data_IF_161045625699
#
_entry.id   IF_161045625699
#
_cell.length_a   1.000
_cell.length_b   1.000
_cell.length_c   1.000
_cell.angle_alpha   90.00
_cell.angle_beta   90.00
_cell.angle_gamma   90.00
#
_symmetry.space_group_name_H-M   'P 1'
#
loop_
_entity.id
_entity.type
_entity.pdbx_description
1 polymer ?
#
# COMPACT_ATOMS: atom_id res chain seq x y z
N UNK A 1 -23.40 -13.84 1.79
CA UNK A 1 -24.67 -14.49 1.35
C UNK A 1 -25.96 -14.10 2.12
N UNK A 2 -26.13 -13.48 2.70
CA UNK A 2 -27.53 -12.89 3.84
C UNK A 2 -28.13 -11.36 2.86
N UNK A 3 -27.02 -11.15 2.74
CA UNK A 3 -27.55 -9.44 2.03
C UNK A 3 -27.68 -9.80 1.05
N UNK A 4 -27.30 -11.03 -0.45
CA UNK A 4 -27.56 -10.82 -1.12
C UNK A 4 -29.61 -11.72 -1.87
N UNK A 5 -29.59 -12.52 -0.52
CA UNK A 5 -30.96 -12.73 -0.05
C UNK A 5 -31.67 -11.99 -0.01
N UNK A 6 -31.05 -11.35 1.11
CA UNK A 6 -32.23 -10.48 1.73
C UNK A 6 -32.73 -8.90 0.41
N UNK A 7 -31.86 -8.59 -0.07
CA UNK A 7 -32.17 -8.13 -1.56
C UNK A 7 -32.94 -8.59 -2.23
N UNK A 8 -32.37 -10.04 -2.69
CA UNK A 8 -33.81 -11.01 -4.02
C UNK A 8 -34.76 -10.74 -2.91
N UNK A 9 -35.05 -10.99 -1.48
CA UNK A 9 -36.49 -11.22 -0.89
C UNK A 9 -37.16 -9.76 -1.21
N UNK A 10 -36.19 -8.89 -1.10
CA UNK A 10 -36.86 -7.31 -1.19
C UNK A 10 -37.54 -6.86 -2.33
N UNK A 11 -36.87 -7.14 -3.12
CA UNK A 11 -36.99 -7.14 -4.58
C UNK A 11 -38.01 -8.12 -5.31
N UNK A 12 -38.57 -9.23 -4.74
CA UNK A 12 -39.29 -10.12 -5.47
C UNK A 12 -40.74 -10.00 -4.68
N UNK A 13 -40.19 -9.86 -3.23
CA UNK A 13 -41.60 -9.90 -2.26
C UNK A 13 -42.28 -8.65 -2.39
N UNK A 14 -41.90 -7.56 -3.30
CA UNK A 14 -42.42 -5.76 -3.16
C UNK A 14 -43.53 -5.86 -4.67
N UNK A 15 -42.84 -6.95 -5.91
CA UNK A 15 -43.36 -7.13 -7.11
C UNK A 15 -43.69 -8.02 -7.65
N UNK A 16 -45.24 -8.70 -7.21
CA UNK A 16 -45.66 -9.97 -7.90
C UNK A 16 -45.31 -10.49 -9.45
N UNK A 17 -44.82 -9.41 -10.45
CA UNK A 17 -44.86 -9.20 -11.68
C UNK A 17 -43.52 -9.86 -12.08
N UNK A 18 -43.05 -10.38 -12.27
CA UNK A 18 -41.67 -11.53 -13.19
C UNK A 18 -41.21 -10.54 -14.15
N UNK A 19 -42.22 -9.98 -14.96
CA UNK A 19 -41.43 -9.37 -15.92
C UNK A 19 -40.81 -7.83 -15.58
N UNK A 20 -41.08 -7.52 -14.18
CA UNK A 20 -40.62 -6.03 -13.77
C UNK A 20 -39.25 -6.72 -13.09
N UNK A 21 -39.35 -7.72 -12.49
CA UNK A 21 -38.11 -8.19 -12.09
C UNK A 21 -37.06 -8.53 -13.09
N UNK A 22 -37.34 -8.97 -14.00
CA UNK A 22 -36.73 -9.49 -15.31
C UNK A 22 -36.01 -8.08 -15.62
N UNK A 23 -36.83 -7.18 -15.82
CA UNK A 23 -36.26 -5.74 -16.40
C UNK A 23 -35.66 -5.07 -15.35
N UNK A 24 -35.74 -5.31 -13.88
CA UNK A 24 -34.79 -4.47 -13.35
C UNK A 24 -33.54 -4.97 -13.32
N UNK A 25 -33.45 -6.51 -13.52
CA UNK A 25 -32.09 -7.32 -13.68
C UNK A 25 -31.58 -6.96 -15.14
N UNK A 26 -32.05 -6.59 -16.17
CA UNK A 26 -31.67 -6.27 -16.81
C UNK A 26 -31.24 -4.62 -17.44
N UNK A 27 -31.46 -3.98 -16.99
CA UNK A 27 -31.31 -2.50 -16.61
C UNK A 27 -30.20 -2.75 -16.02
N UNK A 28 -30.07 -3.36 -14.64
CA UNK A 28 -28.57 -3.48 -13.85
C UNK A 28 -27.37 -3.47 -14.55
N UNK A 29 -27.72 -5.40 -15.25
CA UNK A 29 -26.94 -5.47 -15.76
C UNK A 29 -26.74 -4.74 -16.99
N UNK A 30 -27.31 -3.53 -17.40
CA UNK A 30 -26.78 -2.50 -18.64
C UNK A 30 -26.05 -1.83 -18.06
N UNK A 31 -26.83 -1.06 -17.03
CA UNK A 31 -25.85 -0.35 -15.96
C UNK A 31 -24.43 -0.86 -15.78
N UNK A 32 -24.01 -1.86 -15.50
CA UNK A 32 -22.73 -2.41 -14.99
C UNK A 32 -21.82 -2.52 -16.72
N UNK A 33 -22.55 -2.97 -17.46
CA UNK A 33 -21.49 -2.73 -19.02
C UNK A 33 -21.48 -1.88 -19.31
N UNK A 34 -22.68 -0.83 -19.19
CA UNK A 34 -22.26 0.37 -19.71
C UNK A 34 -21.00 1.12 -18.71
N UNK A 35 -21.05 0.75 -17.15
CA UNK A 35 -20.16 1.39 -16.63
C UNK A 35 -18.48 0.57 -16.98
N UNK A 36 -18.75 -0.84 -17.11
CA UNK A 36 -17.45 -1.62 -17.56
C UNK A 36 -16.79 -0.75 -19.12
N UNK A 37 -17.65 -0.25 -19.62
CA UNK A 37 -17.17 -0.06 -21.41
C UNK A 37 -16.55 1.83 -21.07
N UNK A 38 -17.21 2.61 -20.33
CA UNK A 38 -16.50 3.69 -19.91
C UNK A 38 -15.05 3.69 -18.88
N UNK A 39 -15.21 2.65 -17.97
CA UNK A 39 -14.00 2.63 -17.62
C UNK A 39 -12.76 1.67 -18.32
N UNK A 40 -13.35 1.04 -18.98
CA UNK A 40 -12.87 0.45 -20.44
C UNK A 40 -11.83 1.63 -21.39
N UNK A 41 -12.79 2.73 -21.54
CA UNK A 41 -12.44 3.69 -23.07
C UNK A 41 -11.65 5.25 -22.86
N UNK A 42 -12.31 5.34 -20.85
CA UNK A 42 -11.71 6.64 -20.75
C UNK A 42 -10.97 6.79 -19.05
N UNK A 43 -10.17 5.87 -18.51
CA UNK A 43 -9.93 5.58 -17.50
C UNK A 43 -8.93 6.53 -16.91
N UNK A 44 -8.58 7.62 -17.97
CA UNK A 44 -7.67 8.88 -17.27
C UNK A 44 -8.66 9.72 -17.09
N UNK A 45 -9.84 9.98 -18.28
CA UNK A 45 -11.27 11.06 -17.26
C UNK A 45 -11.88 11.17 -16.33
N UNK A 46 -12.07 9.38 -16.18
CA UNK A 46 -12.65 9.31 -15.06
C UNK A 46 -11.95 9.18 -13.61
N UNK A 47 -10.48 8.77 -13.90
CA UNK A 47 -10.12 8.84 -12.91
C UNK A 47 -9.49 10.36 -11.83
N UNK A 48 -9.45 11.13 -13.26
CA UNK A 48 -8.98 12.42 -13.42
C UNK A 48 -10.02 13.50 -11.93
N UNK A 49 -11.59 13.38 -12.36
CA UNK A 49 -12.97 13.60 -11.99
C UNK A 49 -13.02 13.48 -10.51
N UNK A 50 -12.58 12.06 -10.36
CA UNK A 50 -12.85 11.34 -8.81
C UNK A 50 -11.68 12.15 -8.00
N UNK A 51 -10.65 11.87 -8.45
CA UNK A 51 -9.34 12.45 -7.76
C UNK A 51 -9.43 13.88 -7.69
N UNK A 52 -10.26 14.99 -8.36
CA UNK A 52 -10.92 16.18 -8.33
C UNK A 52 -11.61 16.31 -7.21
N UNK A 53 -12.76 15.28 -6.99
CA UNK A 53 -13.34 15.53 -6.19
C UNK A 53 -13.19 14.96 -4.68
N UNK A 54 -12.02 13.34 -4.59
CA UNK A 54 -11.66 13.96 -3.39
C UNK A 54 -10.46 14.95 -2.71
N UNK A 55 -10.20 15.14 -3.79
CA UNK A 55 -9.23 16.03 -3.06
C UNK A 55 -10.00 17.37 -2.31
N UNK A 56 -11.26 17.45 -2.91
CA UNK A 56 -12.04 19.00 -2.82
C UNK A 56 -12.52 18.89 -1.17
N UNK A 57 -12.86 17.46 -0.81
CA UNK A 57 -12.97 17.09 0.58
C UNK A 57 -12.03 17.49 1.63
N UNK A 58 -11.81 18.36 2.30
CA UNK A 58 -10.62 19.21 3.38
C UNK A 58 -9.81 17.58 4.02
N UNK A 59 -10.61 17.08 4.33
CA UNK A 59 -9.58 16.06 4.87
C UNK A 59 -9.40 14.84 4.42
N UNK A 60 -9.94 14.57 3.55
CA UNK A 60 -9.74 13.23 2.57
C UNK A 60 -8.54 13.61 1.78
N UNK A 61 -8.77 14.95 0.85
CA UNK A 61 -7.74 15.16 0.06
C UNK A 61 -6.63 15.36 0.70
N UNK A 62 -6.52 15.75 1.83
CA UNK A 62 -5.10 15.45 2.33
C UNK A 62 -4.44 14.47 3.25
N UNK A 63 -5.44 13.34 3.64
CA UNK A 63 -4.97 12.13 3.67
C UNK A 63 -4.60 11.12 2.34
N UNK A 64 -5.09 11.21 1.39
CA UNK A 64 -5.12 10.89 -0.08
C UNK A 64 -3.88 11.04 -1.21
N UNK A 65 -3.41 12.54 -0.25
CA UNK A 65 -2.00 13.16 -1.09
C UNK A 65 -0.46 12.46 -0.17
N UNK A 66 -1.05 12.34 1.14
CA UNK A 66 -0.08 11.80 1.85
C UNK A 66 -0.06 10.50 1.50
N UNK A 67 -0.75 9.23 1.47
CA UNK A 67 -1.28 8.39 0.83
C UNK A 67 -0.67 8.15 -0.78
N UNK A 68 -0.90 8.56 -1.25
CA UNK A 68 -0.73 8.65 -2.73
C UNK A 68 0.96 8.86 -2.94
N UNK A 69 1.83 9.52 -1.74
CA UNK A 69 2.86 10.40 -1.99
C UNK A 69 3.63 8.74 -1.05
N UNK A 70 3.39 8.17 -0.34
CA UNK A 70 3.74 6.55 0.34
C UNK A 70 3.61 5.72 -0.62
N UNK A 71 2.45 5.27 -1.50
CA UNK A 71 2.60 4.44 -2.41
C UNK A 71 3.14 4.68 -3.42
N UNK A 72 3.23 5.90 -3.79
CA UNK A 72 4.32 6.16 -5.26
C UNK A 72 5.79 5.93 -4.52
N UNK A 73 6.33 6.11 -3.50
CA UNK A 73 7.52 5.57 -3.00
C UNK A 73 7.75 4.03 -3.12
N UNK A 74 6.29 3.42 -3.10
CA UNK A 74 6.71 1.79 -2.75
C UNK A 74 6.31 1.16 -4.42
N UNK A 75 5.57 2.10 -5.07
CA UNK A 75 5.03 1.74 -6.41
C UNK A 75 5.97 2.04 -8.00
N UNK A 76 6.62 3.66 -7.35
CA UNK A 76 7.43 3.96 -8.57
C UNK A 76 9.07 3.36 -8.25
N UNK A 77 9.25 2.34 -7.69
CA UNK A 77 10.48 2.05 -7.34
C UNK A 77 11.31 1.83 -8.82
N UNK A 78 11.11 1.82 -9.91
CA UNK A 78 11.89 1.60 -11.45
C UNK A 78 12.67 3.39 -11.95
N UNK A 79 12.07 3.89 -11.05
CA UNK A 79 12.72 5.27 -11.43
C UNK A 79 13.04 6.19 -10.15
N UNK A 80 12.70 6.27 -8.99
CA UNK A 80 13.15 7.05 -7.67
C UNK A 80 14.29 6.38 -6.83
N UNK A 81 15.03 7.26 -6.04
CA UNK A 81 15.73 7.18 -5.17
C UNK A 81 15.52 6.21 -3.54
N UNK A 82 14.29 5.66 -3.55
CA UNK A 82 14.45 4.82 -2.53
C UNK A 82 14.48 3.24 -3.23
N UNK A 83 15.98 2.83 -3.70
CA UNK A 83 16.45 1.41 -3.95
C UNK A 83 17.13 1.04 -2.98
N UNK A 84 17.16 1.82 -1.73
CA UNK A 84 18.43 1.44 -0.89
C UNK A 84 18.07 0.70 0.42
N UNK A 85 18.13 -0.16 0.70
CA UNK A 85 17.48 -1.27 2.28
C UNK A 85 19.24 -1.18 2.56
N UNK A 86 18.61 -0.64 3.83
CA UNK A 86 19.73 -0.93 5.23
C UNK A 86 19.02 -1.36 6.59
N UNK A 87 20.75 -1.87 7.10
CA UNK A 87 20.25 -2.39 8.55
C UNK A 87 20.21 -0.79 9.76
N UNK A 88 19.41 -0.81 10.60
CA UNK A 88 20.20 0.07 11.96
C UNK A 88 19.20 -0.12 12.98
N UNK A 89 20.36 0.26 14.12
CA UNK A 89 19.75 -0.22 15.83
C UNK A 89 18.84 0.72 16.06
N UNK A 90 17.81 -0.44 16.66
CA UNK A 90 16.34 0.47 16.33
C UNK A 90 15.76 -0.85 17.54
N UNK A 91 15.25 -0.33 18.58
CA UNK A 91 15.15 1.30 19.12
C UNK A 91 16.24 1.03 20.10
N UNK A 92 17.16 0.38 20.42
CA UNK A 92 18.52 0.76 20.94
C UNK A 92 20.08 0.07 20.40
N UNK A 93 21.09 0.36 20.66
CA UNK A 93 21.86 -0.30 20.51
C UNK A 93 22.05 -2.16 20.69
N UNK A 94 22.40 -2.77 19.27
CA UNK A 94 22.76 -4.01 19.75
C UNK A 94 21.34 -4.99 18.88
N UNK A 95 20.36 -3.86 18.21
CA UNK A 95 18.93 -4.52 17.39
C UNK A 95 19.06 -3.81 16.60
N UNK A 96 19.34 -5.10 15.44
CA UNK A 96 18.96 -4.22 14.63
C UNK A 96 17.89 -4.48 13.60
N UNK A 97 17.23 -3.81 12.58
CA UNK A 97 15.89 -3.83 12.00
C UNK A 97 16.58 -3.39 10.44
N UNK A 98 15.54 -4.07 9.72
CA UNK A 98 15.53 -3.70 8.38
C UNK A 98 14.98 -2.10 8.14
N UNK A 99 15.75 -0.97 7.29
CA UNK A 99 14.87 0.03 7.07
C UNK A 99 15.19 0.57 5.70
N UNK A 100 13.89 1.14 4.90
CA UNK A 100 13.83 1.54 3.74
C UNK A 100 14.74 3.28 4.00
N UNK A 101 15.80 3.66 3.16
CA UNK A 101 16.44 4.58 2.90
C UNK A 101 15.02 6.04 1.93
N UNK A 102 14.45 6.51 2.63
CA UNK A 102 13.31 7.52 2.21
C UNK A 102 13.72 8.75 1.98
N UNK A 103 15.33 8.90 2.38
CA UNK A 103 15.77 10.95 2.05
C UNK A 103 17.01 10.67 2.57
N UNK A 104 18.32 11.80 1.87
CA UNK A 104 19.44 12.17 2.54
C UNK A 104 19.54 13.45 2.47
N UNK A 105 20.59 13.60 4.03
CA UNK A 105 20.62 15.28 4.15
C UNK A 105 21.97 15.19 4.32
N UNK A 106 22.63 16.00 3.48
CA UNK A 106 24.28 15.34 4.31
C UNK A 106 24.57 14.48 4.18
N UNK A 107 25.07 13.86 5.47
CA UNK A 107 25.56 13.01 6.20
C UNK A 107 24.43 11.94 6.72
N UNK A 108 22.91 12.76 6.93
CA UNK A 108 22.41 11.64 7.70
C UNK A 108 21.37 11.17 6.87
N UNK A 109 20.80 10.13 7.36
CA UNK A 109 19.86 9.24 6.26
C UNK A 109 18.53 9.31 7.36
N UNK A 110 17.82 9.56 6.67
CA UNK A 110 16.37 9.68 6.81
C UNK A 110 15.63 8.47 6.29
N UNK A 111 15.25 7.40 7.41
CA UNK A 111 15.06 5.58 7.16
C UNK A 111 13.69 5.66 7.82
N UNK A 112 12.71 4.92 7.24
CA UNK A 112 11.59 4.14 7.77
C UNK A 112 12.01 3.35 7.93
N UNK A 113 11.19 2.68 9.58
CA UNK A 113 11.45 1.15 9.90
C UNK A 113 9.80 0.61 10.26
N UNK A 114 9.73 -0.29 8.89
CA UNK A 114 8.31 -0.59 8.97
C UNK A 114 7.94 -1.40 10.72
N UNK A 115 6.73 -1.77 10.93
CA UNK A 115 6.23 -2.33 11.89
C UNK A 115 5.83 -3.67 11.40
N UNK A 116 5.90 -5.09 12.12
CA UNK A 116 5.27 -6.24 11.98
C UNK A 116 4.13 -6.33 12.35
N UNK A 117 3.06 -7.13 12.07
CA UNK A 117 3.05 -7.50 10.36
C UNK A 117 2.53 -6.78 9.38
N UNK A 118 2.69 -5.22 9.71
CA UNK A 118 1.83 -4.36 8.91
C UNK A 118 2.90 -3.15 8.61
N UNK A 119 3.72 -3.31 7.04
CA UNK A 119 4.69 -2.76 6.74
C UNK A 119 4.17 -1.31 6.18
N UNK A 120 2.83 -1.05 6.37
CA UNK A 120 2.62 0.20 6.13
C UNK A 120 2.66 1.26 7.68
N UNK A 121 2.68 0.55 8.37
CA UNK A 121 3.08 1.42 9.68
C UNK A 121 4.25 1.55 10.57
N UNK A 122 5.07 2.48 11.03
CA UNK A 122 6.38 2.35 11.22
C UNK A 122 6.85 3.40 11.45
N UNK A 123 8.07 3.54 12.02
CA UNK A 123 8.44 4.95 12.92
C UNK A 123 9.57 5.31 11.34
N UNK A 124 9.81 6.95 11.73
CA UNK A 124 10.99 7.71 10.74
C UNK A 124 11.97 8.17 11.68
N UNK A 125 13.22 7.68 11.46
CA UNK A 125 14.03 7.72 12.05
C UNK A 125 15.02 8.13 11.26
N UNK A 126 15.98 9.60 12.02
CA UNK A 126 17.38 10.21 11.47
C UNK A 126 18.09 9.47 12.21
N UNK A 127 19.35 9.14 11.06
CA UNK A 127 20.25 8.58 12.13
C UNK A 127 22.04 8.83 10.91
N UNK A 128 23.13 8.86 11.74
CA UNK A 128 24.21 9.41 10.88
C UNK A 128 24.42 8.30 9.73
N UNK A 129 25.18 8.57 8.62
CA UNK A 129 25.38 7.11 7.38
C UNK A 129 26.43 6.42 8.60
N UNK A 130 27.07 6.73 9.62
CA UNK A 130 28.18 5.35 9.95
C UNK A 130 27.23 4.86 10.54
N UNK A 131 25.95 5.23 11.09
CA UNK A 131 25.17 4.21 12.26
C UNK A 131 24.45 3.26 11.42
N UNK A 132 24.61 2.83 10.00
CA UNK A 132 23.64 2.22 9.23
C UNK A 132 24.69 1.07 8.54
N UNK A 133 24.28 0.24 8.19
CA UNK A 133 25.16 -0.82 7.48
C UNK A 133 23.49 -1.21 5.77
N UNK A 134 24.56 -1.67 5.08
CA UNK A 134 23.86 -1.75 3.93
C UNK A 134 23.06 -3.19 3.79
N UNK A 135 22.28 -3.38 3.51
CA UNK A 135 21.55 -4.58 3.08
C UNK A 135 21.51 -5.19 2.00
N UNK A 136 21.30 -6.64 1.67
CA UNK A 136 21.32 -6.65 0.52
C UNK A 136 20.08 -7.44 0.35
N UNK A 137 19.36 -7.41 0.95
CA UNK A 137 17.38 -7.19 0.53
C UNK A 137 17.38 -6.32 -0.10
N UNK A 138 16.23 -6.99 -0.54
CA UNK A 138 15.51 -5.59 -2.11
C UNK A 138 13.95 -5.45 -1.16
N UNK A 139 13.21 -4.48 -1.46
CA UNK A 139 12.34 -3.92 -1.10
C UNK A 139 11.12 -4.97 -0.59
N UNK A 140 10.76 -5.99 -1.74
CA UNK A 140 10.04 -7.03 -1.55
C UNK A 140 10.67 -8.16 -0.67
N UNK A 141 11.94 -8.28 0.12
CA UNK A 141 12.30 -8.89 0.18
C UNK A 141 12.43 -8.64 2.03
N UNK A 142 12.45 -7.48 2.21
CA UNK A 142 11.87 -6.33 3.75
C UNK A 142 10.75 -6.33 3.56
N UNK A 143 9.92 -6.63 2.89
CA UNK A 143 8.39 -6.40 2.86
C UNK A 143 7.93 -7.96 3.37
N UNK A 144 8.38 -9.24 2.92
CA UNK A 144 8.30 -10.33 3.11
C UNK A 144 8.64 -10.59 4.50
N UNK A 145 10.02 -10.20 4.71
CA UNK A 145 10.51 -10.26 6.35
C UNK A 145 9.64 -9.78 7.45
N UNK A 146 8.81 -8.45 7.26
CA UNK A 146 7.96 -7.74 7.76
C UNK A 146 6.57 -8.60 7.84
N UNK A 147 6.08 -9.00 6.98
CA UNK A 147 4.68 -9.55 7.34
C UNK A 147 5.35 -11.08 7.72
N UNK A 148 5.80 -11.47 7.44
CA UNK A 148 5.90 -13.13 7.86
C UNK A 148 6.57 -12.72 9.52
N UNK A 149 6.99 -11.66 10.36
CA UNK A 149 7.38 -11.39 11.78
C UNK A 149 8.64 -11.99 11.49
N UNK A 150 9.20 -11.77 10.70
CA UNK A 150 11.01 -12.67 10.35
C UNK A 150 11.05 -13.98 10.28
N UNK A 151 9.62 -14.41 9.96
CA UNK A 151 9.97 -15.99 9.96
C UNK A 151 10.82 -16.41 8.31
N UNK A 152 10.34 -15.23 7.15
CA UNK A 152 10.66 -15.51 6.19
C UNK A 152 12.14 -14.16 6.03
N UNK A 153 13.15 -14.64 6.45
CA UNK A 153 14.77 -13.72 5.99
C UNK A 153 15.60 -14.52 5.48
N UNK A 154 15.51 -13.83 4.02
CA UNK A 154 16.03 -13.88 2.93
C UNK A 154 17.29 -14.23 2.69
N UNK A 155 18.61 -13.20 3.63
CA UNK A 155 19.48 -13.22 3.39
C UNK A 155 20.11 -13.46 4.81
N UNK A 156 20.52 -14.56 5.08
CA UNK A 156 21.39 -14.95 6.46
C UNK A 156 22.97 -14.55 6.27
N UNK A 157 23.49 -14.43 4.99
CA UNK A 157 25.07 -13.70 5.36
C UNK A 157 24.87 -12.44 5.70
N UNK A 158 23.80 -11.44 5.89
CA UNK A 158 23.37 -10.16 6.40
C UNK A 158 24.29 -10.41 7.82
N UNK A 159 23.81 -11.05 8.40
CA UNK A 159 23.56 -11.13 9.76
C UNK A 159 25.15 -11.59 10.60
N UNK A 160 26.40 -11.85 9.32
CA UNK A 160 27.38 -11.50 9.70
C UNK A 160 28.03 -9.97 9.62
N UNK A 161 27.66 -9.72 9.01
CA UNK A 161 27.78 -8.36 9.12
C UNK A 161 27.42 -7.67 10.09
N UNK A 162 26.45 -7.73 10.51
CA UNK A 162 25.62 -7.19 11.80
C UNK A 162 26.42 -7.61 13.37
N UNK A 163 26.97 -8.84 12.96
CA UNK A 163 27.83 -9.09 14.16
C UNK A 163 28.66 -9.32 13.96
N UNK A 164 30.01 -8.48 13.91
CA UNK A 164 31.40 -9.35 13.58
C UNK A 164 31.97 -9.71 14.95
N UNK A 165 32.74 -10.79 14.55
CA UNK A 165 33.23 -11.27 15.64
C UNK A 165 34.23 -10.43 16.80
#
# INVERSE_FOLDING_TARGET
ERFLRDFVLLVHGRYENPLVTVALFAVAISLLAYFGKLLKHDRAHLLYYLESFILRIPLIGSLYRVTRKLLNLFLTAEESQVRETVYVEYPKEGMWVPAYVTNRIGDCYILYVPTSPNPTSGFTVMVHNSKVISSSMDIEQVSSFVISVGVDYAKPDDVKALYPD
#
